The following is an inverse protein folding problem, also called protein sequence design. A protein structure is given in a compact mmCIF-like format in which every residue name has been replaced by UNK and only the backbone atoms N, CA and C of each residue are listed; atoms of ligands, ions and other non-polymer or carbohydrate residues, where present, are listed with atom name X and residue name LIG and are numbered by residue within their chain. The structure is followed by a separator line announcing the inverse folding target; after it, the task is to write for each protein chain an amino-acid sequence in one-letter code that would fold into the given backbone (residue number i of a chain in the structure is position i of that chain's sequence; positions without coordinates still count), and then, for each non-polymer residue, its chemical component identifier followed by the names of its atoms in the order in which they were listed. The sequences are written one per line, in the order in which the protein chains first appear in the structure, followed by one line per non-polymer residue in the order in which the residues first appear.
data_IF_602236113003
#
_entry.id   IF_602236113003
#
_cell.length_a   1.000
_cell.length_b   1.000
_cell.length_c   1.000
_cell.angle_alpha   90.00
_cell.angle_beta   90.00
_cell.angle_gamma   90.00
#
_symmetry.space_group_name_H-M   'P 1'
#
loop_
_entity.id
_entity.type
_entity.pdbx_description
1 polymer ?
#
# COMPACT_ATOMS: atom_id res chain seq x y z
N UNK A 1 21.99 -2.82 -12.82
CA UNK A 1 21.35 -3.42 -13.14
C UNK A 1 20.43 -2.27 -14.00
N UNK A 2 20.03 -3.29 -15.60
CA UNK A 2 19.32 -2.00 -16.36
C UNK A 2 17.81 -2.24 -15.74
N UNK A 3 16.78 -1.20 -15.50
CA UNK A 3 15.65 -1.28 -15.07
C UNK A 3 14.39 -2.02 -15.62
N UNK A 4 14.75 -2.36 -17.02
CA UNK A 4 13.74 -3.36 -17.37
C UNK A 4 14.14 -4.81 -16.91
N UNK A 5 15.68 -5.35 -16.39
CA UNK A 5 16.29 -6.58 -15.88
C UNK A 5 15.58 -6.24 -13.98
N UNK A 6 15.65 -5.48 -13.59
CA UNK A 6 15.00 -5.46 -12.46
C UNK A 6 13.63 -5.79 -12.66
N UNK A 7 12.96 -5.16 -13.64
CA UNK A 7 11.40 -5.73 -13.63
C UNK A 7 11.17 -7.00 -14.13
N UNK A 8 11.87 -7.17 -14.64
CA UNK A 8 12.03 -9.26 -15.18
C UNK A 8 12.42 -9.73 -14.06
N UNK A 9 13.56 -9.30 -13.13
CA UNK A 9 13.53 -10.27 -12.51
C UNK A 9 12.86 -10.49 -11.32
N UNK A 10 11.72 -9.72 -10.94
CA UNK A 10 10.82 -9.07 -9.86
C UNK A 10 10.04 -10.14 -10.09
N UNK A 11 9.21 -9.99 -11.70
CA UNK A 11 8.11 -11.12 -12.12
C UNK A 11 9.13 -12.30 -12.23
N UNK A 12 9.95 -12.61 -12.13
CA UNK A 12 10.31 -13.99 -11.92
C UNK A 12 10.67 -14.22 -10.70
N UNK A 13 11.06 -13.97 -9.66
CA UNK A 13 10.66 -14.12 -8.21
C UNK A 13 9.03 -14.42 -8.34
N UNK A 14 8.16 -13.44 -8.47
CA UNK A 14 6.67 -13.33 -8.12
C UNK A 14 6.48 -14.60 -8.70
N UNK A 15 7.04 -14.61 -10.00
CA UNK A 15 5.70 -16.18 -10.64
C UNK A 15 6.64 -17.60 -10.56
N UNK A 16 7.89 -17.62 -9.90
CA UNK A 16 8.80 -19.02 -9.42
C UNK A 16 7.90 -19.01 -7.93
N UNK A 17 7.29 -18.10 -7.00
CA UNK A 17 7.54 -18.11 -5.72
C UNK A 17 5.72 -18.33 -5.37
N UNK A 18 4.68 -19.37 -5.36
CA UNK A 18 3.41 -18.87 -5.06
C UNK A 18 3.09 -18.75 -3.73
N UNK A 19 3.93 -19.20 -2.87
CA UNK A 19 3.98 -18.95 -1.44
C UNK A 19 4.07 -17.05 -1.03
N UNK A 20 4.82 -16.44 -1.93
CA UNK A 20 4.43 -15.17 -1.78
C UNK A 20 2.75 -14.44 -2.20
N UNK A 21 2.67 -15.34 -3.35
CA UNK A 21 1.54 -14.98 -3.80
C UNK A 21 0.11 -15.39 -2.33
N UNK A 22 0.46 -16.21 -1.81
CA UNK A 22 -0.48 -17.14 -0.95
C UNK A 22 -0.47 -16.11 0.65
N UNK A 23 0.70 -15.86 1.09
CA UNK A 23 0.73 -14.76 2.19
C UNK A 23 0.23 -13.62 1.70
N UNK A 24 0.86 -12.62 0.37
CA UNK A 24 -0.48 -11.59 0.19
C UNK A 24 -1.26 -11.35 -0.23
N UNK A 25 -2.21 -12.44 -0.32
CA UNK A 25 -3.67 -12.79 -0.24
C UNK A 25 -4.23 -12.67 0.56
N UNK A 26 -3.97 -14.42 1.41
CA UNK A 26 -4.35 -14.06 2.74
C UNK A 26 -4.19 -12.65 3.71
N UNK A 27 -3.33 -12.22 3.43
CA UNK A 27 -2.79 -10.67 4.13
C UNK A 27 -3.95 -9.91 3.55
N UNK A 28 -4.05 -9.66 2.40
CA UNK A 28 -4.89 -8.54 1.90
C UNK A 28 -6.42 -9.12 2.23
N UNK A 29 -6.84 -10.38 2.19
CA UNK A 29 -8.01 -11.22 2.50
C UNK A 29 -8.26 -10.85 4.05
N UNK A 30 -7.39 -10.70 5.35
CA UNK A 30 -7.47 -10.26 6.22
C UNK A 30 -7.55 -8.85 6.54
N UNK A 31 -6.52 -7.73 5.54
CA UNK A 31 -7.13 -6.85 5.55
C UNK A 31 -8.68 -6.34 5.51
N UNK A 32 -9.10 -6.85 4.25
CA UNK A 32 -10.01 -6.53 3.26
C UNK A 32 -11.03 -7.31 4.53
N UNK A 33 -11.11 -7.87 4.96
CA UNK A 33 -12.51 -8.76 6.50
C UNK A 33 -11.76 -7.20 7.40
N UNK A 34 -11.25 -6.76 7.62
CA UNK A 34 -10.56 -5.99 8.79
C UNK A 34 -11.12 -5.03 8.39
N UNK A 35 -10.96 -4.78 7.43
CA UNK A 35 -11.66 -3.25 6.77
C UNK A 35 -12.96 -2.97 6.98
N UNK A 36 -13.51 -4.04 6.41
CA UNK A 36 -15.52 -4.59 6.36
C UNK A 36 -16.13 -4.75 7.25
N UNK A 37 -15.38 -5.19 8.68
CA UNK A 37 -15.84 -5.45 9.73
C UNK A 37 -15.55 -3.70 10.29
N UNK A 38 -14.50 -2.95 10.33
CA UNK A 38 -14.81 -1.67 10.71
C UNK A 38 -15.78 -0.92 10.47
N UNK A 39 -15.99 -0.66 8.21
CA UNK A 39 -16.72 -0.61 7.67
C UNK A 39 -18.31 -0.41 8.86
N UNK A 40 -18.90 -1.79 9.45
CA UNK A 40 -19.91 -2.03 10.12
C UNK A 40 -19.86 -1.13 11.50
N UNK A 41 -18.71 -0.61 11.88
CA UNK A 41 -18.60 -0.19 13.33
C UNK A 41 -18.84 1.75 13.13
N UNK A 42 -19.54 1.75 14.38
CA UNK A 42 -19.82 3.59 14.36
C UNK A 42 -19.15 4.76 13.67
N UNK A 43 -19.58 5.62 13.31
CA UNK A 43 -18.30 6.73 12.97
C UNK A 43 -17.32 7.39 14.27
N UNK A 44 -17.57 6.70 15.59
CA UNK A 44 -16.92 7.13 16.53
C UNK A 44 -15.77 6.23 16.42
N UNK A 45 -16.18 4.91 15.93
CA UNK A 45 -14.89 4.07 15.55
C UNK A 45 -13.63 4.08 14.33
N UNK A 46 -13.94 5.27 13.80
CA UNK A 46 -12.90 5.81 12.97
C UNK A 46 -11.17 5.78 13.45
N UNK A 47 -11.41 6.10 14.76
CA UNK A 47 -9.71 6.16 15.01
C UNK A 47 -9.45 4.83 15.12
N UNK A 48 -10.04 4.07 15.82
CA UNK A 48 -9.81 2.18 15.90
C UNK A 48 -10.02 1.62 14.30
N UNK A 49 -10.73 2.67 13.31
CA UNK A 49 -10.07 1.77 12.01
C UNK A 49 -8.95 2.02 11.20
N UNK A 50 -8.51 3.00 11.75
CA UNK A 50 -7.09 3.73 11.32
C UNK A 50 -5.83 2.76 11.96
N UNK A 51 -6.35 3.05 13.46
CA UNK A 51 -4.91 1.89 14.05
C UNK A 51 -4.80 0.68 13.78
N UNK A 52 -6.12 -0.12 13.78
CA UNK A 52 -6.40 -1.76 13.29
C UNK A 52 -5.42 -1.23 11.51
N UNK A 53 -5.92 -0.78 10.89
CA UNK A 53 -5.41 -0.90 9.53
C UNK A 53 -3.90 -0.39 9.07
N UNK A 54 -3.31 0.56 10.46
CA UNK A 54 -1.85 0.86 10.34
C UNK A 54 -0.82 0.02 10.68
N UNK A 55 -1.77 -0.87 12.08
CA UNK A 55 -0.76 -2.22 12.50
C UNK A 55 -0.64 -3.24 11.58
N UNK A 56 -1.87 -3.72 10.65
CA UNK A 56 -2.03 -4.44 9.63
C UNK A 56 -1.19 -4.11 8.62
N UNK A 57 -0.59 -2.80 7.99
CA UNK A 57 0.29 -2.60 7.24
C UNK A 57 1.15 -2.65 7.27
N UNK A 58 2.01 -2.01 8.88
CA UNK A 58 3.41 -2.08 9.44
C UNK A 58 3.58 -3.54 9.36
N UNK A 59 2.53 -4.84 10.03
CA UNK A 59 2.92 -6.22 9.72
C UNK A 59 3.18 -6.66 8.11
N UNK A 60 2.29 -6.12 7.77
CA UNK A 60 2.52 -6.90 6.15
C UNK A 60 3.73 -6.46 5.57
N UNK A 61 3.97 -4.95 5.53
CA UNK A 61 5.50 -3.85 4.93
C UNK A 61 6.73 -5.33 5.62
N UNK A 62 6.82 -5.79 6.66
CA UNK A 62 7.41 -6.56 7.60
C UNK A 62 7.97 -7.59 7.32
N UNK A 63 6.50 -8.25 6.75
CA UNK A 63 6.52 -9.38 5.82
C UNK A 63 7.45 -10.34 4.68
N UNK A 64 6.52 -8.66 3.90
CA UNK A 64 6.78 -8.88 2.64
C UNK A 64 8.01 -8.48 2.41
N UNK A 65 8.85 -7.41 2.95
CA UNK A 65 10.54 -7.57 2.65
C UNK A 65 10.75 -8.44 2.85
N UNK A 66 10.86 -9.13 3.94
CA UNK A 66 11.88 -10.54 4.37
C UNK A 66 11.34 -11.05 3.92
N UNK A 67 10.49 -11.77 3.35
CA UNK A 67 9.85 -12.97 2.49
C UNK A 67 10.79 -12.54 1.10
N UNK A 68 10.27 -11.62 0.83
CA UNK A 68 11.40 -11.44 -0.68
C UNK A 68 13.24 -11.12 -0.51
N UNK A 69 13.26 -10.89 0.46
CA UNK A 69 15.08 -10.92 0.63
C UNK A 69 15.51 -12.43 1.01
N UNK A 70 14.85 -13.42 1.72
CA UNK A 70 14.95 -14.64 1.61
C UNK A 70 14.95 -15.25 0.24
N UNK A 71 13.80 -14.82 -0.68
CA UNK A 71 13.92 -15.58 -1.94
C UNK A 71 15.18 -14.89 -2.74
N UNK A 72 15.47 -14.10 -2.85
CA UNK A 72 16.76 -13.06 -3.13
C UNK A 72 17.19 -13.79 -3.30
N UNK A 73 17.81 -13.96 -1.94
CA UNK A 73 19.10 -15.01 -0.98
C UNK A 73 19.05 -16.05 -1.66
N UNK A 74 17.63 -16.80 -2.04
CA UNK A 74 17.54 -18.62 -2.34
C UNK A 74 17.41 -19.13 -1.61
N UNK A 75 16.68 -18.81 -0.96
CA UNK A 75 16.73 -19.63 1.36
C UNK A 75 15.18 -20.24 0.38
N UNK A 76 14.86 -21.31 1.14
CA UNK A 76 13.19 -22.20 1.22
C UNK A 76 12.37 -20.64 2.10
N UNK A 77 11.17 -20.55 1.37
CA UNK A 77 10.42 -19.71 2.10
C UNK A 77 9.49 -20.70 3.05
N UNK A 78 9.21 -20.32 3.74
CA UNK A 78 8.25 -20.55 4.75
C UNK A 78 6.93 -19.43 5.37
N UNK A 79 5.61 -20.02 5.23
CA UNK A 79 4.29 -18.83 5.14
C UNK A 79 5.04 -18.63 7.26
N UNK A 80 5.53 -19.18 7.86
CA UNK A 80 5.91 -19.19 9.33
C UNK A 80 6.68 -18.09 9.74
N UNK A 81 7.64 -18.69 8.62
CA UNK A 81 9.01 -17.18 8.83
C UNK A 81 8.58 -15.80 8.26
N UNK A 82 7.52 -15.85 7.50
CA UNK A 82 6.56 -14.19 7.01
C UNK A 82 6.33 -13.93 8.10
N UNK A 83 5.32 -14.33 8.93
CA UNK A 83 4.34 -13.94 9.69
C UNK A 83 5.20 -13.69 10.98
N UNK A 84 6.40 -14.85 11.17
CA UNK A 84 7.43 -14.60 12.51
C UNK A 84 8.15 -12.86 11.93
N UNK A 85 8.31 -12.83 11.22
CA UNK A 85 8.98 -11.46 10.77
C UNK A 85 8.59 -10.51 10.61
N UNK A 86 7.10 -10.19 9.91
CA UNK A 86 6.28 -9.24 10.22
C UNK A 86 5.83 -8.83 11.97
N UNK A 87 5.32 -10.40 12.55
CA UNK A 87 5.21 -10.11 14.31
C UNK A 87 7.07 -9.10 14.66
N UNK A 88 8.18 -9.73 14.52
CA UNK A 88 9.29 -8.99 15.30
C UNK A 88 9.64 -7.34 14.53
N UNK A 89 8.81 -7.07 13.60
CA UNK A 89 9.29 -5.80 13.09
C UNK A 89 8.22 -4.86 13.24
N UNK A 90 7.25 -5.03 13.67
CA UNK A 90 5.84 -4.83 13.85
C UNK A 90 6.07 -3.36 14.60
N UNK A 91 6.24 -3.07 15.75
CA UNK A 91 6.18 -1.93 16.79
C UNK A 91 7.82 -0.87 15.81
N UNK A 92 8.22 -1.64 15.63
CA UNK A 92 9.84 -0.25 15.00
C UNK A 92 9.11 -0.32 13.76
N UNK A 93 8.65 -0.50 12.98
CA UNK A 93 7.97 -0.38 11.38
C UNK A 93 6.58 0.64 12.16
N UNK A 94 5.96 0.14 13.03
CA UNK A 94 4.86 0.66 13.60
C UNK A 94 5.25 2.66 13.60
N UNK A 95 6.53 2.58 15.33
CA UNK A 95 7.15 3.56 15.26
C UNK A 95 7.67 4.53 13.84
N UNK A 96 7.98 3.78 13.36
CA UNK A 96 8.84 4.42 12.10
C UNK A 96 7.84 5.13 11.27
N UNK A 97 6.76 4.57 11.00
CA UNK A 97 5.64 5.51 9.99
C UNK A 97 4.51 6.27 10.83
N UNK A 98 4.61 6.23 12.18
CA UNK A 98 4.20 7.34 12.69
C UNK A 98 5.00 8.94 12.96
N UNK A 99 6.10 8.23 12.98
CA UNK A 99 7.08 9.54 12.65
C UNK A 99 7.16 10.23 11.22
N UNK A 100 6.97 9.18 10.34
CA UNK A 100 7.25 9.56 8.95
C UNK A 100 5.53 10.03 8.61
N UNK A 101 4.79 10.05 9.64
CA UNK A 101 2.89 10.18 9.44
C UNK A 101 2.89 12.14 9.93
N UNK A 102 3.63 12.00 10.75
CA UNK A 102 3.87 13.34 11.51
C UNK A 102 3.95 15.18 10.85
N UNK A 103 4.75 14.72 9.62
CA UNK A 103 4.96 16.07 9.03
C UNK A 103 3.53 16.57 7.59
N UNK A 104 2.95 15.06 7.32
CA UNK A 104 0.94 15.32 6.99
C UNK A 104 0.57 15.86 7.79
N UNK A 105 0.76 14.97 9.03
CA UNK A 105 -0.80 15.41 10.12
C UNK A 105 -0.65 16.73 10.18
N UNK A 106 0.87 17.20 10.55
CA UNK A 106 1.23 18.39 10.98
C UNK A 106 0.13 19.26 10.01
N UNK A 107 0.99 19.32 8.44
CA UNK A 107 0.11 20.11 7.24
C UNK A 107 -1.51 20.03 7.33
N UNK A 108 -1.66 19.04 7.78
CA UNK A 108 -3.58 18.36 7.39
C UNK A 108 -3.93 19.24 8.67
N UNK A 109 -3.58 19.41 9.76
CA UNK A 109 -3.81 19.70 11.18
C UNK A 109 -3.78 21.89 11.06
N UNK A 110 -2.64 22.52 10.71
CA UNK A 110 -2.20 23.09 9.99
C UNK A 110 -3.46 24.27 8.86
N UNK A 111 -3.93 23.57 8.08
CA UNK A 111 -4.87 23.52 7.05
C UNK A 111 -6.50 23.53 7.30
N UNK A 112 -6.72 22.41 8.07
CA UNK A 112 -8.41 22.28 8.38
C UNK A 112 -8.44 22.90 9.78
N UNK A 113 -7.30 23.26 10.66
CA UNK A 113 -7.74 23.56 12.07
C UNK A 113 -8.42 22.66 12.95
N UNK A 114 -8.61 20.84 12.80
CA UNK A 114 -8.64 20.30 13.11
C UNK A 114 -8.24 18.82 13.31
N UNK A 115 -8.10 18.17 14.25
CA UNK A 115 -7.37 16.56 14.49
C UNK A 115 -8.52 15.89 13.71
N UNK A 116 -9.29 16.42 14.22
CA UNK A 116 -10.92 14.57 13.65
C UNK A 116 -10.84 14.73 11.64
N UNK A 117 -10.33 15.71 11.11
CA UNK A 117 -9.92 15.89 9.83
C UNK A 117 -8.92 14.74 9.64
N UNK A 118 -7.96 14.87 10.28
CA UNK A 118 -6.23 13.65 10.42
C UNK A 118 -6.91 12.66 10.06
N UNK A 119 -7.70 11.62 11.01
CA UNK A 119 -8.44 10.55 10.54
C UNK A 119 -9.67 10.39 9.53
N UNK A 120 -10.41 11.08 9.70
CA UNK A 120 -11.61 11.38 8.66
C UNK A 120 -11.19 11.60 7.00
N UNK A 121 -9.89 12.17 7.19
CA UNK A 121 -9.21 12.69 5.45
C UNK A 121 -8.73 11.34 5.21
N UNK A 122 -8.98 10.79 4.08
CA UNK A 122 -8.06 9.35 3.41
C UNK A 122 -6.52 9.96 3.29
N UNK A 123 -6.19 11.17 3.23
CA UNK A 123 -5.12 11.74 3.03
C UNK A 123 -4.05 11.40 4.66
N UNK A 124 -4.55 11.18 5.83
CA UNK A 124 -3.79 11.06 6.78
C UNK A 124 -3.64 9.61 7.63
N UNK A 125 -4.73 8.78 7.05
CA UNK A 125 -4.68 7.39 7.50
C UNK A 125 -3.15 6.61 5.99
N UNK A 126 -2.90 5.65 6.90
CA UNK A 126 -2.12 4.58 6.35
C UNK A 126 -2.46 3.58 4.97
N UNK A 127 -1.36 4.05 4.16
CA UNK A 127 -1.94 2.81 2.60
C UNK A 127 -3.17 3.44 1.85
N UNK A 128 -4.05 4.67 2.29
CA UNK A 128 -5.00 4.73 1.62
C UNK A 128 -5.36 5.97 0.78
N UNK A 129 -3.81 5.81 0.13
CA UNK A 129 -4.11 6.84 -0.87
C UNK A 129 -4.37 6.29 -2.20
N UNK A 130 -5.66 6.17 -2.34
CA UNK A 130 -6.02 5.84 -3.56
C UNK A 130 -5.60 6.62 -5.01
N UNK A 131 -5.96 6.27 -6.30
CA UNK A 131 -5.28 7.13 -7.09
C UNK A 131 -6.41 8.11 -7.62
N UNK A 132 -7.42 7.56 -7.07
CA UNK A 132 -8.85 8.78 -7.23
C UNK A 132 -8.85 9.86 -6.19
N UNK A 133 -8.45 9.44 -5.49
CA UNK A 133 -7.67 10.85 -4.21
C UNK A 133 -6.86 11.56 -4.83
N UNK A 134 -5.67 11.42 -6.03
CA UNK A 134 -4.73 12.09 -6.57
C UNK A 134 -5.92 13.16 -7.85
N UNK A 135 -6.25 12.40 -8.66
CA UNK A 135 -7.32 12.69 -9.43
C UNK A 135 -8.05 13.62 -9.24
N UNK A 136 -8.84 13.68 -7.74
CA UNK A 136 -9.50 14.87 -7.49
C UNK A 136 -9.47 15.49 -7.38
N UNK A 137 -8.07 15.72 -6.32
CA UNK A 137 -7.02 16.68 -5.86
C UNK A 137 -6.46 17.61 -7.01
N UNK A 138 -6.20 16.93 -8.58
CA UNK A 138 -5.95 17.54 -9.32
C UNK A 138 -6.06 19.44 -9.71
N UNK A 139 -7.26 19.45 -9.74
CA UNK A 139 -7.88 20.90 -9.66
C UNK A 139 -7.75 21.63 -8.31
N UNK A 140 -6.53 21.21 -7.35
CA UNK A 140 -6.77 21.66 -6.22
C UNK A 140 -5.39 21.76 -5.50
N UNK A 141 -4.18 21.47 -6.15
CA UNK A 141 -2.69 20.84 -6.52
C UNK A 141 -1.79 21.92 -6.51
N UNK A 142 -2.63 23.53 -6.89
CA UNK A 142 -2.37 25.08 -6.66
C UNK A 142 -2.35 25.75 -5.60
N UNK A 143 -2.76 24.89 -4.90
CA UNK A 143 -2.79 25.27 -2.95
C UNK A 143 -2.07 24.62 -1.92
N UNK A 144 -2.96 24.93 -0.70
CA UNK A 144 -2.87 23.83 0.60
C UNK A 144 -2.92 22.57 0.70
N UNK A 145 -4.12 21.97 -0.47
CA UNK A 145 -3.83 20.53 -1.13
C UNK A 145 -2.46 19.99 -1.46
N UNK A 146 -2.26 20.76 -2.50
CA UNK A 146 -0.48 20.53 -3.04
C UNK A 146 0.14 20.05 -2.15
N UNK A 147 0.68 21.28 -1.26
CA UNK A 147 1.60 21.14 -0.22
C UNK A 147 1.48 19.82 0.56
N UNK A 148 0.40 18.87 1.11
CA UNK A 148 -0.15 17.84 1.86
C UNK A 148 0.55 17.07 0.75
N UNK A 149 0.22 17.00 -0.41
CA UNK A 149 -0.29 15.74 -1.60
C UNK A 149 1.71 15.56 -1.31
N UNK A 150 2.34 16.82 -1.51
CA UNK A 150 4.01 17.25 -1.88
C UNK A 150 4.88 16.42 -1.05
N UNK A 151 4.80 16.41 0.57
CA UNK A 151 4.95 16.04 1.64
C UNK A 151 5.01 14.44 2.11
N UNK A 152 3.71 14.40 1.79
CA UNK A 152 3.39 12.72 1.29
C UNK A 152 4.14 12.00 0.60
N UNK A 153 4.35 13.11 -0.60
CA UNK A 153 4.59 12.07 -1.30
C UNK A 153 6.24 11.73 -1.02
N UNK A 154 7.17 12.67 -0.33
CA UNK A 154 8.05 12.77 0.12
C UNK A 154 8.36 11.65 1.09
N UNK A 155 7.16 12.08 2.05
CA UNK A 155 7.56 11.07 3.34
C UNK A 155 7.60 9.42 2.82
N UNK A 156 6.59 9.15 2.01
CA UNK A 156 6.57 7.44 1.58
C UNK A 156 7.95 7.58 0.76
N UNK A 157 8.61 8.11 -0.12
CA UNK A 157 9.88 7.84 -0.41
C UNK A 157 10.75 7.39 0.50
N UNK A 158 11.14 8.53 1.47
CA UNK A 158 11.94 8.51 2.13
C UNK A 158 11.67 6.73 3.38
N UNK A 159 10.19 6.46 3.30
CA UNK A 159 9.59 5.22 3.85
C UNK A 159 10.38 4.07 3.43
N UNK A 160 10.29 3.81 1.91
CA UNK A 160 10.63 2.89 1.38
C UNK A 160 11.90 2.66 1.26
N UNK A 161 12.84 3.44 1.81
CA UNK A 161 14.32 3.27 2.13
C UNK A 161 14.60 2.88 3.38
N UNK A 162 14.20 3.99 4.24
CA UNK A 162 13.81 3.32 5.80
C UNK A 162 13.14 2.23 6.44
N UNK A 163 12.63 1.76 5.49
CA UNK A 163 11.49 0.59 6.33
C UNK A 163 12.54 -1.06 5.73
N UNK A 164 13.43 -0.78 4.34
CA UNK A 164 14.28 -1.60 4.18
C UNK A 164 15.76 -1.93 5.07
N UNK A 165 15.95 -0.49 4.99
CA UNK A 165 17.04 -0.48 6.66
C UNK A 165 16.43 -1.00 7.28
N UNK A 166 15.60 -1.05 8.28
CA UNK A 166 15.36 -1.45 9.49
C UNK A 166 15.09 -2.90 9.55
N UNK A 167 14.37 -3.21 8.24
CA UNK A 167 13.63 -4.78 8.35
C UNK A 167 14.99 -5.46 8.00
N UNK A 168 15.60 -5.23 6.59
CA UNK A 168 17.03 -5.83 6.71
C UNK A 168 18.24 -5.71 6.70
N UNK A 169 18.65 -4.43 7.64
CA UNK A 169 19.78 -4.67 8.40
C UNK A 169 20.14 -4.48 9.81
N UNK A 170 18.41 -4.58 10.18
CA UNK A 170 17.90 -4.51 11.55
C UNK A 170 18.24 -2.67 12.53
N UNK A 171 18.44 -1.85 11.65
CA UNK A 171 19.03 -0.30 12.19
C UNK A 171 18.11 0.05 13.39
N UNK A 172 18.18 1.11 13.75
CA UNK A 172 17.52 1.61 14.91
C UNK A 172 16.31 2.60 13.92
N UNK A 173 15.58 3.46 14.72
CA UNK A 173 14.68 4.08 13.83
C UNK A 173 15.42 5.34 13.12
N UNK A 174 15.80 6.25 14.02
CA UNK A 174 16.49 7.21 13.50
C UNK A 174 17.50 6.65 12.53
N UNK A 175 18.64 5.76 12.59
CA UNK A 175 19.07 5.37 11.82
C UNK A 175 18.81 4.77 10.28
N UNK A 176 17.88 4.66 10.62
CA UNK A 176 16.31 4.02 9.45
C UNK A 176 15.81 5.58 8.77
N UNK A 177 15.30 6.06 9.52
CA UNK A 177 15.23 7.59 8.60
C UNK A 177 16.31 8.03 7.82
N UNK A 178 17.11 8.60 8.70
CA UNK A 178 18.66 9.11 7.89
C UNK A 178 19.19 8.55 6.98
N UNK A 179 19.00 6.66 6.80
CA UNK A 179 19.23 6.12 5.46
C UNK A 179 18.61 6.15 4.41
N UNK A 180 17.17 6.34 5.02
CA UNK A 180 16.08 6.48 3.79
C UNK A 180 15.79 7.69 3.56
N UNK A 181 16.39 8.77 4.29
CA UNK A 181 16.78 10.10 3.74
C UNK A 181 17.98 10.34 2.59
N UNK A 182 19.13 9.63 2.75
CA UNK A 182 20.15 9.94 2.26
C UNK A 182 20.32 9.24 0.85
N UNK A 183 19.23 7.84 0.90
CA UNK A 183 19.10 6.84 -0.36
C UNK A 183 18.03 7.95 -1.25
N UNK A 184 16.83 8.46 -0.77
CA UNK A 184 16.46 9.18 -1.74
C UNK A 184 17.09 10.43 -2.37
N UNK A 185 18.18 10.81 -1.57
CA UNK A 185 18.98 11.79 -2.19
C UNK A 185 19.66 11.56 -2.74
N UNK A 186 21.00 10.37 -2.90
CA UNK A 186 21.96 10.07 -3.77
C UNK A 186 21.01 9.15 -4.94
N UNK A 187 20.53 9.17 -4.83
CA UNK A 187 19.05 7.97 -5.90
C UNK A 187 18.12 8.66 -6.32
N UNK A 188 17.77 10.02 -6.06
CA UNK A 188 16.87 10.76 -6.73
C UNK A 188 16.11 10.08 -7.95
N UNK A 189 16.98 10.57 -9.16
CA UNK A 189 16.40 9.98 -10.31
C UNK A 189 15.89 8.68 -10.48
N UNK A 190 16.61 7.74 -9.50
CA UNK A 190 16.07 6.11 -9.53
C UNK A 190 15.16 5.53 -9.08
N UNK A 191 14.76 6.49 -7.68
CA UNK A 191 13.72 6.45 -6.90
C UNK A 191 12.45 7.23 -8.02
N UNK A 192 12.32 8.73 -8.24
CA UNK A 192 11.94 8.83 -9.10
C UNK A 192 10.95 7.97 -10.35
N UNK A 193 12.26 7.48 -10.97
CA UNK A 193 11.82 6.58 -12.12
C UNK A 193 11.04 5.49 -12.05
N UNK A 194 11.37 4.66 -10.60
CA UNK A 194 10.71 3.24 -10.27
C UNK A 194 9.44 3.61 -9.94
N UNK A 195 8.84 4.75 -9.19
CA UNK A 195 8.01 5.42 -8.74
C UNK A 195 7.04 5.72 -9.59
N UNK A 196 7.35 6.76 -10.79
CA UNK A 196 6.45 6.96 -11.81
C UNK A 196 5.92 5.70 -12.45
N UNK A 197 6.82 4.78 -12.79
CA UNK A 197 6.86 3.18 -13.51
C UNK A 197 5.64 2.64 -12.97
N UNK A 198 5.79 2.39 -11.98
CA UNK A 198 5.12 1.83 -10.85
C UNK A 198 3.27 2.22 -10.73
N UNK A 199 3.41 3.72 -10.88
CA UNK A 199 2.34 4.54 -11.04
C UNK A 199 1.86 4.51 -12.43
N UNK A 200 2.63 4.67 -13.37
CA UNK A 200 1.72 3.54 -14.71
C UNK A 200 1.68 2.33 -15.08
N UNK A 201 2.31 1.64 -13.90
CA UNK A 201 1.80 0.09 -14.26
C UNK A 201 0.45 0.15 -12.94
N UNK A 202 0.30 0.94 -12.07
CA UNK A 202 -1.07 0.47 -11.58
C UNK A 202 -1.97 1.43 -12.38
N UNK A 203 -2.03 2.50 -12.92
CA UNK A 203 -3.05 3.26 -13.96
C UNK A 203 -3.25 2.09 -14.74
N UNK A 204 -1.62 1.66 -15.59
CA UNK A 204 -2.90 0.06 -16.89
C UNK A 204 -3.24 0.07 -16.27
N UNK A 205 -3.33 -0.76 -14.86
CA UNK A 205 -3.79 -1.91 -14.40
C UNK A 205 -5.24 -1.23 -14.16
N UNK A 206 -5.42 -0.48 -13.26
CA UNK A 206 -6.66 0.00 -12.89
C UNK A 206 -7.82 0.35 -14.49
N UNK A 207 -7.28 0.76 -14.97
CA UNK A 207 -7.57 1.44 -16.42
C UNK A 207 -8.15 -0.29 -17.34
N UNK A 208 -7.25 -1.26 -17.36
CA UNK A 208 -7.67 -2.18 -18.32
C UNK A 208 -8.52 -2.93 -17.25
N UNK A 209 -8.93 -3.32 -15.78
CA UNK A 209 -9.12 -3.61 -15.08
C UNK A 209 -10.86 -2.61 -15.21
N UNK A 210 -11.23 -1.77 -15.34
CA UNK A 210 -11.88 -0.62 -15.49
C UNK A 210 -13.01 -1.06 -16.83
N UNK A 211 -12.22 -1.17 -17.86
CA UNK A 211 -12.24 -2.06 -18.74
C UNK A 211 -13.16 -3.22 -19.02
N UNK A 212 -12.71 -4.24 -18.74
CA UNK A 212 -12.77 -5.47 -18.58
C UNK A 212 -13.79 -5.77 -17.11
N UNK A 213 -13.84 -5.53 -16.56
CA UNK A 213 -14.61 -5.81 -15.06
C UNK A 213 -15.54 -4.98 -15.40
N UNK A 214 -15.67 -3.44 -15.12
CA UNK A 214 -17.04 -2.45 -15.41
C UNK A 214 -18.01 -2.76 -16.06
N UNK A 215 -17.80 -3.40 -17.50
CA UNK A 215 -19.33 -3.96 -18.39
C UNK A 215 -19.83 -4.66 -17.99
N UNK A 216 -19.02 -5.99 -17.04
CA UNK A 216 -19.42 -6.74 -16.11
C UNK A 216 -20.16 -6.76 -15.42
N UNK A 217 -20.19 -5.78 -14.31
CA UNK A 217 -20.61 -5.20 -13.15
C UNK A 217 -21.44 -4.61 -13.30
N UNK A 218 -21.42 -3.82 -14.65
CA UNK A 218 -23.02 -3.32 -15.42
C UNK A 218 -23.81 -3.89 -15.55
N UNK A 219 -23.75 -4.86 -16.27
CA UNK A 219 -24.61 -6.08 -16.80
C UNK A 219 -25.43 -6.87 -15.33
N UNK A 220 -24.58 -7.59 -14.40
CA UNK A 220 -24.89 -7.63 -13.19
C UNK A 220 -25.76 -6.92 -12.46
N UNK A 221 -25.39 -5.46 -12.43
CA UNK A 221 -25.88 -4.53 -11.88
C UNK A 221 -27.50 -4.17 -12.38
N UNK A 222 -27.73 -3.92 -13.70
CA UNK A 222 -29.05 -3.96 -14.05
C UNK A 222 -29.91 -5.22 -13.86
N UNK A 223 -29.09 -6.59 -13.76
CA UNK A 223 -30.18 -7.90 -13.56
C UNK A 223 -30.77 -7.66 -11.83
N UNK A 224 -30.19 -7.47 -11.25
CA UNK A 224 -30.75 -6.96 -9.66
C UNK A 224 -31.64 -6.14 -10.10
N UNK A 225 -31.42 -4.83 -10.41
CA UNK A 225 -32.43 -3.38 -10.40
C UNK A 225 -33.93 -3.35 -10.83
N UNK A 226 -34.27 -4.53 -11.45
CA UNK A 226 -34.82 -5.24 -11.84
C UNK A 226 -36.54 -5.71 -10.57
N UNK A 227 -35.50 -5.57 -9.69
CA UNK A 227 -36.41 -6.53 -8.29
C UNK A 227 -37.22 -5.29 -7.68
N UNK A 228 -38.66 -5.26 -8.01
CA UNK A 228 -39.40 -4.44 -7.69
C UNK A 228 -39.42 -3.62 -5.89
N UNK A 229 -38.68 -3.99 -5.02
CA UNK A 229 -38.68 -3.66 -3.63
C UNK A 229 -37.60 -2.87 -3.40
N UNK A 230 -36.56 -2.82 -4.58
CA UNK A 230 -35.08 -2.32 -3.79
C UNK A 230 -35.14 -0.59 -3.69
N UNK A 231 -35.74 0.28 -2.87
CA UNK A 231 -35.83 1.33 -2.65
C UNK A 231 -34.04 1.32 -1.32
N UNK A 232 -33.75 -0.06 -0.65
CA UNK A 232 -33.11 0.53 0.16
C UNK A 232 -31.52 1.01 -0.18
N UNK A 233 -30.67 0.94 0.59
CA UNK A 233 -29.45 1.13 0.13
C UNK A 233 -29.03 0.19 -0.34
N UNK A 234 -27.96 -0.02 -1.72
CA UNK A 234 -27.30 -1.27 -2.55
C UNK A 234 -27.72 -2.33 -1.64
N UNK A 235 -27.59 -3.45 -1.14
CA UNK A 235 -26.82 -4.33 0.01
C UNK A 235 -25.17 -4.55 -0.56
N UNK A 236 -24.45 -4.29 0.58
CA UNK A 236 -22.94 -4.11 0.55
C UNK A 236 -22.77 -5.67 -0.10
N UNK A 237 -23.42 -6.92 0.36
CA UNK A 237 -23.47 -8.13 0.00
C UNK A 237 -24.33 -8.45 -1.68
N UNK A 238 -24.50 -7.37 -2.36
CA UNK A 238 -24.95 -7.60 -3.62
C UNK A 238 -23.32 -9.24 -4.47
N UNK A 239 -24.37 -10.01 -4.87
CA UNK A 239 -22.71 -10.94 -5.57
C UNK A 239 -21.67 -10.33 -6.82
N UNK A 240 -21.94 -8.78 -7.00
CA UNK A 240 -21.45 -8.21 -7.95
C UNK A 240 -20.37 -7.52 -7.55
N UNK A 241 -20.75 -6.85 -5.58
CA UNK A 241 -19.94 -6.51 -5.05
C UNK A 241 -19.26 -7.44 -4.24
N UNK A 242 -19.78 -8.42 -4.15
CA UNK A 242 -18.47 -9.69 -3.37
C UNK A 242 -17.20 -9.86 -4.86
N UNK A 243 -18.01 -10.39 -5.95
CA UNK A 243 -16.75 -10.68 -7.17
C UNK A 243 -15.76 -8.88 -7.36
N UNK A 244 -16.12 -8.03 -7.31
CA UNK A 244 -15.21 -6.98 -7.32
C UNK A 244 -14.37 -6.56 -6.35
N UNK A 245 -14.74 -7.10 -4.84
CA UNK A 245 -13.98 -7.37 -3.98
C UNK A 245 -12.80 -8.37 -4.12
N UNK A 246 -13.17 -9.54 -4.46
CA UNK A 246 -12.38 -10.74 -4.48
C UNK A 246 -11.53 -10.04 -6.09
N UNK A 247 -11.80 -9.73 -6.59
CA UNK A 247 -10.87 -9.34 -7.68
C UNK A 247 -10.12 -8.50 -7.80
N UNK A 248 -10.59 -7.07 -6.71
CA UNK A 248 -9.58 -5.79 -6.49
C UNK A 248 -8.89 -6.30 -5.47
N UNK A 249 -8.85 -7.46 -4.53
CA UNK A 249 -7.96 -7.72 -3.53
C UNK A 249 -7.01 -8.71 -4.26
N UNK A 250 -7.35 -9.57 -5.31
CA UNK A 250 -6.33 -10.29 -6.23
C UNK A 250 -5.26 -9.18 -6.63
N UNK A 251 -5.78 -8.15 -7.49
CA UNK A 251 -5.03 -7.58 -8.42
C UNK A 251 -3.93 -6.67 -7.61
N UNK A 252 -4.77 -6.23 -6.21
CA UNK A 252 -3.95 -5.27 -4.87
C UNK A 252 -2.92 -6.44 -4.20
N UNK A 253 -3.59 -7.16 -4.37
CA UNK A 253 -2.09 -8.44 -3.55
C UNK A 253 -0.95 -8.30 -4.83
N UNK A 254 -1.32 -8.50 -6.02
CA UNK A 254 -0.09 -8.31 -6.57
C UNK A 254 0.61 -7.48 -7.57
N UNK A 255 -0.09 -6.28 -6.70
CA UNK A 255 0.77 -4.98 -7.18
C UNK A 255 1.84 -4.66 -5.85
N UNK A 256 0.79 -5.13 -4.86
CA UNK A 256 1.85 -4.99 -3.27
C UNK A 256 3.09 -5.71 -3.22
N UNK A 257 2.66 -6.88 -3.96
CA UNK A 257 3.91 -8.18 -3.80
C UNK A 257 4.89 -7.10 -4.68
N UNK A 258 4.24 -7.10 -5.67
CA UNK A 258 5.62 -6.77 -7.02
C UNK A 258 6.34 -5.40 -6.52
N UNK A 259 5.52 -4.42 -6.36
CA UNK A 259 6.13 -2.96 -5.84
C UNK A 259 6.91 -3.52 -4.60
N UNK A 260 6.82 -4.32 -3.78
CA UNK A 260 7.64 -4.33 -2.61
C UNK A 260 8.90 -5.44 -3.15
N UNK A 261 8.89 -6.25 -4.29
CA UNK A 261 9.96 -6.73 -5.01
C UNK A 261 10.76 -6.11 -5.63
N UNK A 262 9.86 -5.25 -6.39
CA UNK A 262 10.80 -4.17 -6.80
C UNK A 262 11.97 -3.43 -6.05
N UNK A 263 11.39 -2.74 -4.92
CA UNK A 263 12.02 -1.52 -4.15
C UNK A 263 13.11 -2.48 -3.73
N UNK A 264 12.96 -3.83 -2.94
CA UNK A 264 13.54 -4.59 -2.15
C UNK A 264 14.69 -5.15 -2.79
N UNK A 265 14.99 -4.98 -4.39
CA UNK A 265 15.83 -5.55 -5.16
C UNK A 265 16.81 -4.12 -5.41
N UNK A 266 15.94 -3.17 -5.83
CA UNK A 266 16.50 -1.99 -5.79
C UNK A 266 17.14 -1.34 -4.68
N UNK A 267 16.71 -1.27 -3.61
CA UNK A 267 17.47 -1.15 -2.24
C UNK A 267 18.79 -2.03 -2.42
N UNK A 268 18.76 -3.51 -2.16
CA UNK A 268 20.07 -4.06 -2.78
C UNK A 268 21.43 -3.99 -3.50
N UNK A 269 20.91 -3.81 -4.48
CA UNK A 269 21.60 -2.90 -5.99
C UNK A 269 21.91 -0.99 -5.30
N UNK A 270 21.72 -0.74 -4.31
CA UNK A 270 21.94 0.73 -4.07
C UNK A 270 23.00 0.48 -2.48
N UNK A 271 22.76 -0.82 -2.34
CA UNK A 271 23.86 -1.47 -1.27
C UNK A 271 24.65 -2.03 -1.38
N UNK A 272 25.14 -2.49 -2.77
CA UNK A 272 25.80 -3.21 -3.21
C UNK A 272 25.48 -5.02 -2.69
N UNK A 273 24.60 -5.36 -2.86
CA UNK A 273 24.16 -6.96 -2.01
C UNK A 273 23.26 -7.37 -3.05
#
# INVERSE_FOLDING_TARGET
MNRMQLLREAWAILKRNPTLWSVTLITLAIDAVVSWLVILAPPEAVILRSVVAFVFAAFMTGALINLVNLIADGQPITLIEGVQAGLRRLLPLLALNVILFLPVWFAIFVLSGSIYTIFSSGLGQPGSFQATDVLSLMGAMLGAAGLVVAINAVTNLIGIGAERTLVLEGATIVTALKSGWQLLLSHAREYLSISIMLVGLVLTLSLAFAFIVGPLLSGLATGFSQAPEATGPAPVFSPVNIVFILISLVVNSLYAAFASSVWTLAYRQWQGK
#
